data_IF_261575610395
#
_entry.id   IF_261575610395
#
_cell.length_a   1.000
_cell.length_b   1.000
_cell.length_c   1.000
_cell.angle_alpha   90.00
_cell.angle_beta   90.00
_cell.angle_gamma   90.00
#
_symmetry.space_group_name_H-M   'P 1'
#
loop_
_entity.id
_entity.type
_entity.pdbx_description
1 polymer ?
#
# COMPACT_ATOMS: atom_id res chain seq x y z
N UNK A 1 10.03 1.62 -12.84
CA UNK A 1 9.01 0.56 -12.42
C UNK A 1 8.15 1.76 -12.59
N UNK A 2 6.71 2.17 -13.22
CA UNK A 2 5.64 3.12 -13.14
C UNK A 2 4.87 2.50 -11.36
N UNK A 3 5.03 3.59 -10.45
CA UNK A 3 4.00 4.01 -9.55
C UNK A 3 2.47 3.82 -9.84
N UNK A 4 1.97 3.35 -9.56
CA UNK A 4 0.19 3.36 -9.32
C UNK A 4 -0.30 5.10 -8.91
N UNK A 5 -0.53 5.74 -9.70
CA UNK A 5 -1.00 6.56 -9.45
C UNK A 5 -2.49 6.98 -9.39
N UNK A 6 -2.60 6.67 -8.37
CA UNK A 6 -3.98 6.51 -8.00
C UNK A 6 -4.94 8.04 -8.53
N UNK A 7 -5.93 8.42 -8.67
CA UNK A 7 -6.41 9.35 -9.71
C UNK A 7 -7.44 10.91 -9.55
N UNK A 8 -7.55 10.82 -8.25
CA UNK A 8 -7.48 12.05 -7.71
C UNK A 8 -6.58 13.15 -7.08
N UNK A 9 -5.29 12.68 -7.89
CA UNK A 9 -4.17 13.57 -6.75
C UNK A 9 -3.30 13.54 -9.02
N UNK A 10 -4.19 14.62 -9.03
CA UNK A 10 -3.30 15.22 -9.85
C UNK A 10 -3.27 16.78 -9.62
N UNK A 11 -2.26 16.99 -9.09
CA UNK A 11 -1.92 18.80 -8.83
C UNK A 11 -2.12 19.61 -9.82
N UNK A 12 -1.86 19.11 -11.54
CA UNK A 12 -2.14 19.95 -12.53
C UNK A 12 -3.74 20.45 -13.15
N UNK A 13 -3.84 21.44 -13.41
CA UNK A 13 -5.23 21.62 -13.99
C UNK A 13 -5.17 20.36 -15.66
N UNK A 14 -5.46 19.34 -15.04
CA UNK A 14 -6.42 18.20 -16.06
C UNK A 14 -7.72 18.75 -16.07
N UNK A 15 -7.86 18.76 -17.35
CA UNK A 15 -9.24 19.16 -18.16
C UNK A 15 -9.95 17.67 -17.43
N UNK A 16 -11.30 17.73 -17.37
CA UNK A 16 -12.40 17.26 -16.92
C UNK A 16 -12.23 16.02 -17.39
N UNK A 17 -12.63 16.01 -19.03
CA UNK A 17 -11.91 15.08 -19.57
C UNK A 17 -10.89 13.73 -19.49
N UNK A 18 -9.83 14.38 -18.95
CA UNK A 18 -8.86 13.23 -19.01
C UNK A 18 -8.66 12.80 -17.45
N UNK A 19 -9.33 13.26 -16.67
CA UNK A 19 -9.83 12.83 -15.27
C UNK A 19 -10.73 11.75 -15.52
N UNK A 20 -11.82 12.00 -16.09
CA UNK A 20 -13.05 10.82 -16.41
C UNK A 20 -12.39 9.44 -16.91
N UNK A 21 -11.26 10.17 -18.45
CA UNK A 21 -10.97 9.10 -19.37
C UNK A 21 -10.09 8.35 -18.34
N UNK A 22 -9.51 8.57 -17.14
CA UNK A 22 -8.59 7.80 -16.51
C UNK A 22 -9.35 7.09 -15.31
N UNK A 23 -10.61 7.59 -14.80
CA UNK A 23 -11.32 7.11 -14.06
C UNK A 23 -12.37 6.18 -14.79
N UNK A 24 -12.42 6.28 -15.74
CA UNK A 24 -13.06 4.71 -16.52
C UNK A 24 -11.82 3.76 -17.01
N UNK A 25 -10.82 4.46 -17.26
CA UNK A 25 -9.55 3.20 -17.13
C UNK A 25 -9.23 2.60 -15.94
N UNK A 26 -8.73 2.97 -15.03
CA UNK A 26 -9.20 2.40 -13.34
C UNK A 26 -10.40 1.53 -13.27
N UNK A 27 -11.51 1.80 -13.54
CA UNK A 27 -12.90 1.12 -13.53
C UNK A 27 -12.62 -0.12 -14.45
N UNK A 28 -12.15 -0.29 -15.47
CA UNK A 28 -11.76 -1.35 -16.44
C UNK A 28 -10.49 -1.88 -16.16
N UNK A 29 -9.37 -1.50 -15.10
CA UNK A 29 -8.14 -2.39 -14.76
C UNK A 29 -8.58 -2.42 -13.50
N UNK A 30 -9.66 -2.78 -12.61
CA UNK A 30 -9.80 -3.31 -11.34
C UNK A 30 -10.57 -4.78 -11.36
N UNK A 31 -9.89 -5.49 -10.77
CA UNK A 31 -9.94 -7.02 -11.28
C UNK A 31 -11.20 -7.59 -10.14
N UNK A 32 -11.84 -8.53 -10.48
CA UNK A 32 -12.78 -8.70 -9.28
C UNK A 32 -12.26 -9.20 -8.10
N UNK A 33 -12.38 -9.47 -6.93
CA UNK A 33 -12.69 -9.56 -5.68
C UNK A 33 -13.07 -10.94 -5.10
N UNK A 34 -13.41 -11.67 -5.29
CA UNK A 34 -13.66 -12.51 -4.82
C UNK A 34 -12.58 -13.96 -4.60
N UNK A 35 -11.83 -13.69 -5.18
CA UNK A 35 -9.88 -14.38 -4.80
C UNK A 35 -8.96 -13.99 -3.62
N UNK A 36 -9.33 -12.82 -3.18
CA UNK A 36 -8.47 -11.79 -2.37
C UNK A 36 -8.37 -12.34 -1.27
N UNK A 37 -8.12 -13.91 -0.87
CA UNK A 37 -7.89 -14.65 0.42
C UNK A 37 -6.30 -14.90 0.53
N UNK A 38 -6.38 -14.96 1.88
CA UNK A 38 -5.03 -15.52 2.43
C UNK A 38 -4.64 -16.41 1.18
N UNK A 39 -3.23 -16.75 0.99
CA UNK A 39 -2.50 -17.99 0.67
C UNK A 39 -2.32 -18.86 1.90
N UNK A 40 -2.17 -19.90 1.30
CA UNK A 40 -1.90 -21.04 2.66
C UNK A 40 -0.96 -21.29 2.96
N UNK A 41 0.31 -21.01 2.27
CA UNK A 41 1.62 -20.82 2.79
C UNK A 41 2.00 -19.91 3.52
N UNK A 42 0.86 -18.43 3.95
CA UNK A 42 1.48 -17.83 5.19
C UNK A 42 0.91 -18.39 6.49
N UNK A 43 1.84 -18.18 7.66
CA UNK A 43 1.89 -18.05 8.80
C UNK A 43 0.73 -17.26 9.67
N UNK A 44 0.03 -18.19 10.64
CA UNK A 44 -1.10 -18.04 11.12
C UNK A 44 -1.35 -16.20 11.59
N UNK A 45 0.03 -15.69 12.15
CA UNK A 45 -0.06 -14.41 12.39
C UNK A 45 0.26 -13.61 10.85
N UNK A 46 0.32 -13.98 9.88
CA UNK A 46 0.47 -13.11 8.76
C UNK A 46 -0.73 -13.63 8.04
N UNK A 47 -1.53 -14.73 8.20
CA UNK A 47 -2.86 -14.38 7.77
C UNK A 47 -3.81 -13.71 7.93
N UNK A 48 -3.40 -13.30 9.81
CA UNK A 48 -4.16 -12.03 10.68
C UNK A 48 -4.31 -11.18 10.23
N UNK A 49 -2.77 -10.92 9.90
CA UNK A 49 -2.52 -9.51 9.24
C UNK A 49 -3.32 -9.26 7.63
N UNK A 50 -2.91 -10.34 7.05
CA UNK A 50 -4.02 -10.10 6.06
C UNK A 50 -5.48 -9.87 6.04
N UNK A 51 -5.89 -10.45 6.92
CA UNK A 51 -7.63 -10.17 6.92
C UNK A 51 -7.71 -8.22 7.81
N UNK A 52 -6.61 -8.68 8.28
CA UNK A 52 -7.01 -6.89 8.91
C UNK A 52 -7.07 -5.76 7.68
N UNK A 53 -5.77 -6.21 7.08
CA UNK A 53 -5.52 -5.08 5.97
C UNK A 53 -6.94 -5.10 4.81
N UNK A 54 -7.00 -5.98 4.59
CA UNK A 54 -8.25 -6.47 3.46
C UNK A 54 -9.12 -5.50 3.87
N UNK A 55 -9.80 -6.04 5.17
CA UNK A 55 -10.92 -5.44 6.18
C UNK A 55 -11.08 -3.51 6.50
N UNK A 56 -9.85 -3.29 6.80
CA UNK A 56 -9.69 -2.25 6.24
C UNK A 56 -9.63 -0.92 4.81
N UNK A 57 -9.27 -1.92 3.97
CA UNK A 57 -8.89 -1.39 2.95
C UNK A 57 -10.53 -1.70 2.23
N UNK A 58 -11.41 -2.74 2.52
CA UNK A 58 -12.62 -2.87 2.21
C UNK A 58 -13.96 -1.35 2.19
N UNK A 59 -13.23 -0.61 3.34
CA UNK A 59 -14.24 0.12 3.20
C UNK A 59 -13.68 1.72 1.80
N UNK A 60 -12.73 1.55 1.75
CA UNK A 60 -12.04 2.65 0.63
C UNK A 60 -11.97 1.77 -0.92
N UNK A 61 -12.45 0.25 -0.94
CA UNK A 61 -12.15 -0.64 -2.27
C UNK A 61 -11.21 -0.16 -2.69
N UNK A 62 -9.77 -0.19 -2.48
CA UNK A 62 -8.74 -0.31 -3.04
C UNK A 62 -7.81 -1.04 -3.30
N UNK A 63 -8.30 -2.38 -2.89
CA UNK A 63 -7.51 -3.87 -3.46
C UNK A 63 -8.26 -4.37 -4.05
N UNK A 64 -7.80 -5.30 -5.03
CA UNK A 64 -8.51 -6.10 -6.34
C UNK A 64 -7.76 -7.68 -6.24
N UNK A 65 -8.17 -8.59 -6.60
CA UNK A 65 -7.15 -9.51 -6.91
C UNK A 65 -5.64 -9.70 -7.54
N UNK A 66 -5.91 -8.51 -8.19
CA UNK A 66 -4.01 -8.52 -8.61
C UNK A 66 -3.27 -7.95 -7.70
N UNK A 67 -3.55 -7.39 -6.72
CA UNK A 67 -3.09 -7.29 -5.12
C UNK A 67 -2.42 -8.28 -4.03
N UNK A 68 -3.20 -9.44 -4.51
CA UNK A 68 -2.84 -11.14 -3.84
C UNK A 68 -1.74 -10.86 -3.13
N UNK A 69 -0.75 -11.13 -4.38
CA UNK A 69 0.65 -11.18 -4.45
C UNK A 69 1.35 -9.99 -3.94
N UNK A 70 1.44 -9.17 -3.86
CA UNK A 70 2.03 -7.92 -3.17
C UNK A 70 0.97 -7.84 -1.79
N UNK A 71 0.19 -8.13 -1.32
CA UNK A 71 -0.17 -8.00 0.29
C UNK A 71 0.24 -9.37 0.94
N UNK A 72 0.39 -10.35 0.26
CA UNK A 72 0.56 -12.03 0.74
C UNK A 72 2.38 -11.75 0.78
N UNK A 73 3.10 -10.56 0.14
CA UNK A 73 4.38 -10.55 0.33
C UNK A 73 4.52 -10.07 1.79
N UNK A 74 3.83 -8.41 1.34
CA UNK A 74 3.94 -7.71 2.58
C UNK A 74 3.09 -8.68 3.86
N UNK A 75 2.53 -8.94 4.23
CA UNK A 75 2.21 -9.74 5.34
C UNK A 75 3.14 -10.89 5.69
N UNK A 76 3.68 -11.51 5.23
CA UNK A 76 4.62 -12.07 5.28
C UNK A 76 6.02 -11.55 5.53
N UNK A 77 6.43 -10.51 5.10
CA UNK A 77 7.63 -9.75 6.01
C UNK A 77 7.28 -8.94 6.74
N UNK A 78 6.14 -8.31 6.96
CA UNK A 78 5.75 -8.24 8.28
C UNK A 78 5.58 -8.87 10.16
N UNK A 79 5.11 -10.12 9.44
CA UNK A 79 5.61 -11.31 10.79
C UNK A 79 7.22 -11.73 10.94
N UNK A 80 7.73 -11.71 9.88
CA UNK A 80 9.16 -12.27 9.84
C UNK A 80 9.94 -10.74 10.51
N UNK A 81 9.29 -9.92 10.44
CA UNK A 81 10.16 -8.54 11.06
C UNK A 81 9.77 -8.70 12.38
N UNK A 82 8.66 -8.85 12.93
CA UNK A 82 7.88 -9.43 13.97
C UNK A 82 8.94 -10.26 15.09
N UNK A 83 8.89 -11.30 14.52
CA UNK A 83 9.67 -12.59 14.87
C UNK A 83 11.07 -12.13 15.07
N UNK A 84 12.13 -11.40 13.78
CA UNK A 84 13.19 -11.05 14.14
C UNK A 84 13.72 -10.18 14.99
N UNK A 85 12.58 -9.30 15.24
CA UNK A 85 12.59 -8.34 16.26
C UNK A 85 12.76 -8.95 18.03
N UNK A 86 12.00 -9.65 17.97
CA UNK A 86 11.91 -10.43 19.11
C UNK A 86 13.47 -11.39 19.65
N UNK A 87 13.48 -12.03 18.25
CA UNK A 87 14.58 -12.66 18.34
C UNK A 87 16.29 -11.55 18.84
N UNK A 88 16.44 -10.37 18.44
CA UNK A 88 16.98 -9.28 18.37
C UNK A 88 17.15 -8.56 19.72
N UNK A 89 15.98 -8.82 20.47
CA UNK A 89 15.68 -8.41 21.71
C UNK A 89 16.30 -9.37 22.72
N UNK A 90 16.30 -10.53 22.06
CA UNK A 90 16.86 -11.77 23.11
C UNK A 90 18.29 -11.98 22.97
N UNK A 91 19.06 -12.09 22.01
CA UNK A 91 20.53 -11.99 21.47
C UNK A 91 21.03 -10.73 21.62
N UNK A 92 20.59 -9.95 21.35
CA UNK A 92 21.31 -8.72 21.57
C UNK A 92 21.96 -8.45 19.87
N UNK A 93 21.95 -6.93 19.40
CA UNK A 93 22.57 -6.37 18.40
C UNK A 93 23.92 -7.00 17.77
N UNK A 94 24.46 -6.94 18.78
CA UNK A 94 25.67 -7.65 18.69
C UNK A 94 26.47 -9.18 19.30
N UNK A 95 27.07 -9.12 17.87
CA UNK A 95 27.60 -11.06 19.08
C UNK A 95 29.04 -10.87 19.13
N UNK A 96 29.22 -11.83 19.54
CA UNK A 96 30.91 -12.50 20.04
C UNK A 96 31.60 -13.67 19.56
N UNK A 97 32.33 -13.78 18.31
CA UNK A 97 33.03 -15.69 18.25
C UNK A 97 34.53 -15.31 18.49
N UNK A 98 34.54 -16.18 19.57
CA UNK A 98 36.20 -16.59 19.88
C UNK A 98 37.05 -17.11 18.55
N UNK A 99 38.25 -16.40 18.14
CA UNK A 99 39.09 -16.91 16.89
C UNK A 99 40.22 -16.94 17.45
N UNK A 100 41.12 -17.46 16.55
CA UNK A 100 42.54 -17.67 17.05
C UNK A 100 43.40 -16.84 17.65
N UNK A 101 43.40 -15.37 17.29
CA UNK A 101 43.31 -14.13 17.73
C UNK A 101 43.39 -13.40 18.83
N UNK A 102 41.94 -13.89 19.14
CA UNK A 102 41.17 -13.20 20.85
C UNK A 102 39.71 -13.38 20.09
N UNK A 103 38.77 -12.17 21.21
CA UNK A 103 37.42 -12.13 20.55
C UNK A 103 36.72 -11.33 19.48
N UNK A 104 36.34 -11.46 18.77
CA UNK A 104 36.10 -10.82 18.11
C UNK A 104 34.52 -10.44 17.54
N UNK A 105 34.33 -9.37 18.53
CA UNK A 105 32.65 -8.71 18.15
C UNK A 105 32.28 -8.36 16.21
N UNK A 106 31.12 -8.83 16.12
CA UNK A 106 30.37 -8.53 14.80
C UNK A 106 28.75 -8.57 15.32
N UNK A 107 27.86 -7.47 13.84
CA UNK A 107 26.87 -7.14 14.34
C UNK A 107 25.72 -8.41 14.03
N UNK A 108 25.05 -8.77 14.65
CA UNK A 108 24.03 -9.40 14.36
C UNK A 108 23.35 -9.63 13.21
N UNK A 109 23.70 -11.08 12.43
CA UNK A 109 22.94 -11.20 11.28
C UNK A 109 21.58 -10.77 10.85
N UNK A 110 20.77 -11.40 12.22
CA UNK A 110 19.26 -11.04 12.47
C UNK A 110 19.08 -9.18 12.08
N UNK A 111 19.61 -8.35 12.25
CA UNK A 111 19.95 -6.97 11.66
C UNK A 111 19.72 -6.38 10.40
N UNK A 112 20.66 -8.00 9.22
CA UNK A 112 20.46 -7.26 7.96
C UNK A 112 18.84 -8.00 7.49
N UNK A 113 18.35 -9.36 8.50
CA UNK A 113 17.13 -9.85 8.06
C UNK A 113 16.01 -8.72 8.27
N UNK A 114 16.11 -7.54 9.16
CA UNK A 114 14.94 -7.38 10.03
C UNK A 114 15.18 -5.94 8.74
N UNK A 115 16.23 -5.56 8.35
CA UNK A 115 16.30 -4.41 7.04
C UNK A 115 15.83 -4.98 5.49
N UNK A 116 15.96 -5.99 5.61
CA UNK A 116 15.26 -6.49 4.18
C UNK A 116 14.01 -6.76 4.75
N UNK A 117 13.27 -7.01 5.45
CA UNK A 117 12.19 -7.16 6.19
C UNK A 117 11.15 -5.91 6.04
N UNK A 118 12.04 -4.66 6.63
CA UNK A 118 11.71 -3.73 6.54
C UNK A 118 11.35 -2.69 5.03
N UNK A 119 12.22 -3.03 4.42
CA UNK A 119 11.99 -2.78 2.70
C UNK A 119 11.35 -2.93 1.88
N UNK A 120 10.86 -4.96 2.43
CA UNK A 120 9.85 -5.30 1.38
C UNK A 120 8.18 -4.59 1.72
N UNK A 121 8.28 -4.72 3.28
CA UNK A 121 6.62 -4.06 4.00
C UNK A 121 7.04 -2.32 3.20
N UNK A 122 8.17 -1.49 3.30
CA UNK A 122 8.20 -0.58 2.53
C UNK A 122 7.39 -0.21 1.09
N UNK A 123 8.42 -1.51 0.36
CA UNK A 123 7.97 -1.19 -1.03
C UNK A 123 6.45 -2.06 -1.42
N UNK A 124 6.37 -2.91 -0.62
CA UNK A 124 4.59 -3.70 -0.88
C UNK A 124 3.62 -2.11 -0.43
N UNK A 125 4.05 -1.69 0.56
CA UNK A 125 2.78 -0.35 1.12
C UNK A 125 3.28 0.47 -0.28
N UNK A 126 4.18 0.82 -0.82
CA UNK A 126 4.13 1.54 -2.01
C UNK A 126 3.31 1.08 -3.05
N UNK A 127 3.52 -0.25 -3.43
CA UNK A 127 2.80 -0.41 -4.54
C UNK A 127 1.12 -0.87 -3.80
N UNK A 128 0.99 -0.91 -2.99
CA UNK A 128 -0.68 -1.59 -2.59
C UNK A 128 -1.31 -0.37 -2.18
N UNK A 129 -0.47 1.06 -2.20
CA UNK A 129 -0.93 2.83 -2.06
C UNK A 129 -1.58 2.66 -0.44
N UNK A 130 -1.01 1.73 0.67
CA UNK A 130 -1.29 1.74 2.14
C UNK A 130 -0.54 2.93 2.85
N UNK A 131 0.68 3.60 2.17
CA UNK A 131 1.53 4.71 3.17
C UNK A 131 0.72 5.93 2.98
N UNK A 132 0.88 6.55 4.46
CA UNK A 132 0.32 7.46 4.60
C UNK A 132 0.42 8.78 3.54
N UNK A 133 1.08 9.19 2.95
CA UNK A 133 1.57 9.77 1.85
C UNK A 133 0.48 9.36 0.21
N UNK A 134 0.13 7.69 0.70
CA UNK A 134 -1.38 7.54 -0.19
C UNK A 134 -2.63 7.97 0.36
N UNK A 135 -2.48 7.78 1.51
CA UNK A 135 -3.94 8.20 2.39
C UNK A 135 -4.33 9.10 2.88
N UNK A 136 -3.25 10.19 2.85
CA UNK A 136 -3.75 11.48 2.67
C UNK A 136 -4.13 11.99 1.25
N UNK A 137 -3.89 11.45 0.28
CA UNK A 137 -4.25 11.40 -1.24
C UNK A 137 -5.80 11.01 -1.61
N UNK A 138 -5.86 10.06 -0.35
CA UNK A 138 -7.85 9.38 -0.33
C UNK A 138 -8.57 10.19 0.19
N UNK A 139 -7.88 11.05 1.19
CA UNK A 139 -8.58 12.24 2.29
C UNK A 139 -9.04 13.41 1.45
N UNK A 140 -8.64 13.95 0.45
CA UNK A 140 -9.11 15.03 -0.37
C UNK A 140 -10.46 15.39 -0.50
N UNK A 141 -11.67 15.82 -0.27
CA UNK A 141 -12.50 15.94 -0.35
C UNK A 141 -12.88 16.32 -1.90
N UNK A 142 -13.51 15.24 -2.64
CA UNK A 142 -14.12 15.53 -3.52
C UNK A 142 -15.18 16.91 -3.15
N UNK A 143 -13.84 17.82 -3.53
CA UNK A 143 -15.52 19.29 -3.99
C UNK A 143 -16.20 18.57 -4.61
N UNK A 144 -17.99 18.82 -4.48
CA UNK A 144 -18.61 18.74 -4.85
C UNK A 144 -18.88 19.64 -5.97
N UNK A 145 -18.91 19.71 -7.54
CA UNK A 145 -18.89 20.82 -7.66
C UNK A 145 -19.94 21.24 -7.70
N UNK A 146 -20.13 22.79 -7.07
CA UNK A 146 -21.02 23.04 -7.36
C UNK A 146 -21.81 23.02 -8.57
N UNK A 147 -23.08 22.64 -8.47
CA UNK A 147 -24.25 22.79 -9.64
C UNK A 147 -23.89 24.55 -10.61
N UNK A 148 -23.54 24.07 -11.25
CA UNK A 148 -23.73 25.03 -12.64
C UNK A 148 -24.78 26.27 -12.64
N UNK A 149 -24.07 27.39 -12.20
CA UNK A 149 -24.83 28.52 -11.58
C UNK A 149 -26.16 28.69 -12.40
N UNK A 150 -27.68 28.62 -12.28
CA UNK A 150 -28.44 28.82 -13.36
C UNK A 150 -29.28 29.59 -14.08
N UNK A 151 -27.90 30.58 -13.87
CA UNK A 151 -28.13 31.53 -15.29
C UNK A 151 -26.92 31.35 -16.19
N UNK A 152 -26.37 30.31 -16.17
CA UNK A 152 -25.67 29.72 -17.67
C UNK A 152 -26.49 28.58 -18.13
N UNK A 153 -27.47 28.08 -17.60
CA UNK A 153 -28.85 27.38 -17.96
C UNK A 153 -29.54 28.28 -18.55
N UNK A 154 -29.98 29.40 -18.55
CA UNK A 154 -31.06 30.31 -18.88
C UNK A 154 -30.21 31.06 -19.99
N UNK A 155 -28.80 31.05 -20.30
CA UNK A 155 -28.29 31.61 -20.99
C UNK A 155 -28.37 30.98 -22.42
N UNK A 156 -28.07 29.95 -22.26
CA UNK A 156 -28.24 28.62 -23.31
C UNK A 156 -29.76 28.19 -23.68
N UNK A 157 -30.39 28.68 -22.90
CA UNK A 157 -32.25 28.43 -23.67
C UNK A 157 -32.68 29.48 -24.17
N UNK A 158 -31.96 30.86 -24.19
CA UNK A 158 -32.34 31.78 -24.73
C UNK A 158 -31.42 32.28 -26.03
N UNK A 159 -30.60 31.45 -26.49
CA UNK A 159 -29.80 31.00 -27.82
C UNK A 159 -29.87 30.04 -28.62
N UNK A 160 -31.29 29.34 -28.29
CA UNK A 160 -31.51 28.24 -29.20
C UNK A 160 -33.00 28.94 -29.47
#
# INVERSE_FOLDING_TARGET
MSRRKIIDISTGKIGKEKIQARKEAEKKLKANRDDLIAPEWLTENAKAEFDRVVSECDKINILDNLDLGVLAIYCNAYDGYIETTKKLEVEGLVKKKMTRTGELEFINPLVNVQEKYVKYIMQSSSKLGLATTDRLKLVVPVKEEKPENKFITMLKERQA
#
